data_IF_997184220664
#
_entry.id   IF_997184220664
#
_cell.length_a   1.000
_cell.length_b   1.000
_cell.length_c   1.000
_cell.angle_alpha   90.00
_cell.angle_beta   90.00
_cell.angle_gamma   90.00
#
_symmetry.space_group_name_H-M   'P 1'
#
loop_
_entity.id
_entity.type
_entity.pdbx_description
1 polymer ?
#
# COMPACT_ATOMS: atom_id res chain seq x y z
N UNK A 1 -4.55 10.79 -19.30
CA UNK A 1 -3.36 10.33 -19.84
C UNK A 1 -2.74 9.15 -19.62
N UNK A 2 -2.80 8.71 -18.11
CA UNK A 2 -2.15 7.24 -17.60
C UNK A 2 -2.99 5.71 -18.22
N UNK A 3 -4.39 6.74 -18.34
CA UNK A 3 -4.98 5.61 -19.06
C UNK A 3 -5.35 5.38 -20.44
N UNK A 4 -4.59 6.47 -21.48
CA UNK A 4 -4.39 6.50 -22.85
C UNK A 4 -2.84 5.40 -23.00
N UNK A 5 -1.87 5.68 -21.96
CA UNK A 5 -0.59 4.88 -22.00
C UNK A 5 -0.78 3.18 -21.20
N UNK A 6 -1.58 2.73 -20.82
CA UNK A 6 -2.02 1.36 -20.67
C UNK A 6 -2.76 0.65 -21.25
N UNK A 7 -3.63 1.46 -21.82
CA UNK A 7 -4.46 0.84 -23.35
C UNK A 7 -3.91 0.98 -24.51
N UNK A 8 -3.08 1.81 -24.57
CA UNK A 8 -1.97 2.16 -26.02
C UNK A 8 -0.89 0.58 -25.60
N UNK A 9 -0.43 0.83 -24.43
CA UNK A 9 0.40 -0.32 -24.32
C UNK A 9 -0.37 -1.57 -24.55
N UNK A 10 -1.72 -1.76 -24.18
CA UNK A 10 -2.15 -3.67 -24.29
C UNK A 10 -2.17 -3.47 -25.77
N UNK A 11 -2.52 -2.66 -26.34
CA UNK A 11 -2.96 -3.05 -28.06
C UNK A 11 -1.58 -3.00 -28.74
N UNK A 12 -0.72 -2.79 -28.19
CA UNK A 12 0.64 -3.01 -28.71
C UNK A 12 1.37 -4.53 -28.36
N UNK A 13 0.89 -4.76 -27.41
CA UNK A 13 1.36 -6.19 -26.53
C UNK A 13 0.25 -7.20 -28.17
N UNK A 14 -0.72 -6.99 -28.06
CA UNK A 14 -1.55 -7.63 -28.56
C UNK A 14 -1.37 -7.70 -29.92
N UNK A 15 -1.12 -6.95 -30.72
CA UNK A 15 -0.26 -6.27 -31.84
C UNK A 15 0.95 -6.91 -32.64
N UNK A 16 1.73 -6.87 -31.48
CA UNK A 16 3.04 -7.64 -31.33
C UNK A 16 2.80 -8.98 -31.78
N UNK A 17 1.89 -9.74 -31.05
CA UNK A 17 1.76 -11.08 -30.60
C UNK A 17 1.12 -11.39 -31.84
N UNK A 18 0.07 -11.21 -32.35
CA UNK A 18 -0.45 -11.06 -33.76
C UNK A 18 1.09 -11.18 -34.74
N UNK A 19 1.66 -10.05 -35.08
CA UNK A 19 2.73 -10.06 -35.92
C UNK A 19 3.51 -11.37 -35.63
N UNK A 20 3.69 -11.96 -34.24
CA UNK A 20 4.42 -12.97 -33.92
C UNK A 20 3.26 -14.59 -34.86
N UNK A 21 2.98 -14.22 -34.65
CA UNK A 21 1.80 -15.55 -35.14
C UNK A 21 1.75 -15.60 -36.72
N UNK A 22 0.98 -14.38 -37.11
CA UNK A 22 0.80 -14.33 -38.32
C UNK A 22 1.80 -13.98 -39.51
N UNK A 23 2.74 -13.51 -39.13
CA UNK A 23 4.05 -13.12 -40.28
C UNK A 23 5.63 -14.35 -40.06
N UNK A 24 5.65 -14.85 -40.80
CA UNK A 24 6.88 -15.53 -41.34
C UNK A 24 8.10 -14.96 -42.55
N UNK A 25 9.13 -14.43 -41.10
CA UNK A 25 10.09 -13.78 -42.01
C UNK A 25 11.07 -14.68 -42.81
N UNK A 26 11.21 -15.91 -42.58
CA UNK A 26 11.94 -17.09 -43.27
C UNK A 26 11.22 -17.10 -44.62
N UNK A 27 9.87 -17.14 -44.15
CA UNK A 27 9.25 -17.26 -45.86
C UNK A 27 9.09 -15.98 -46.84
N UNK A 28 9.32 -14.76 -46.40
CA UNK A 28 8.85 -13.47 -46.70
C UNK A 28 7.52 -13.37 -46.76
N UNK A 29 6.81 -14.16 -45.96
CA UNK A 29 5.30 -13.74 -45.38
C UNK A 29 5.22 -12.74 -44.51
N UNK A 30 4.58 -11.26 -45.01
CA UNK A 30 3.99 -10.57 -43.99
C UNK A 30 2.47 -10.27 -44.27
N UNK A 31 1.74 -10.56 -43.96
CA UNK A 31 0.06 -10.71 -43.36
C UNK A 31 -0.03 -9.36 -42.43
N UNK A 32 0.63 -8.96 -40.90
CA UNK A 32 0.53 -7.91 -40.30
C UNK A 32 1.50 -7.03 -41.34
N UNK A 33 1.54 -5.45 -41.65
CA UNK A 33 2.15 -4.94 -42.37
C UNK A 33 3.42 -4.40 -40.70
N UNK A 34 4.02 -3.08 -41.21
CA UNK A 34 5.11 -2.57 -39.96
C UNK A 34 4.39 -2.32 -38.76
N UNK A 35 4.81 -1.59 -37.90
CA UNK A 35 4.14 -1.22 -36.31
C UNK A 35 3.63 0.00 -36.63
N UNK A 36 2.06 -0.26 -36.55
CA UNK A 36 0.79 0.50 -36.84
C UNK A 36 1.38 2.02 -35.77
N UNK A 37 2.34 1.61 -34.66
CA UNK A 37 2.62 2.68 -33.55
C UNK A 37 3.71 3.46 -33.93
N UNK A 38 4.57 3.05 -35.15
CA UNK A 38 5.58 4.27 -35.55
C UNK A 38 5.35 5.55 -35.37
N UNK A 39 4.03 5.62 -36.11
CA UNK A 39 3.46 7.04 -36.43
C UNK A 39 2.65 7.55 -35.30
N UNK A 40 2.30 6.92 -34.10
CA UNK A 40 1.93 7.28 -33.07
C UNK A 40 2.66 7.54 -31.77
N UNK A 41 2.51 8.73 -30.86
CA UNK A 41 3.89 8.51 -29.97
C UNK A 41 2.62 8.71 -28.71
N UNK A 42 3.30 7.78 -27.71
CA UNK A 42 2.30 8.05 -26.52
C UNK A 42 2.85 8.36 -25.58
N UNK A 43 1.79 9.21 -25.16
CA UNK A 43 2.12 10.16 -24.28
C UNK A 43 3.04 9.91 -22.85
N UNK A 44 4.27 10.73 -22.61
CA UNK A 44 5.14 10.49 -21.32
C UNK A 44 3.60 10.22 -20.07
N UNK A 45 4.61 8.89 -19.01
CA UNK A 45 3.84 9.00 -18.25
C UNK A 45 4.28 10.27 -17.16
N UNK A 46 3.12 11.35 -17.11
CA UNK A 46 3.31 12.28 -15.96
C UNK A 46 4.05 11.92 -14.85
N UNK A 47 4.77 12.56 -13.66
CA UNK A 47 5.61 12.62 -12.73
C UNK A 47 4.66 12.04 -11.68
N UNK A 48 4.98 10.84 -10.65
CA UNK A 48 4.19 11.04 -9.93
C UNK A 48 4.22 12.13 -8.54
N UNK A 49 3.05 12.18 -8.23
CA UNK A 49 2.59 13.36 -7.29
C UNK A 49 2.47 12.82 -5.90
N UNK A 50 3.87 13.21 -5.03
CA UNK A 50 4.00 12.77 -3.79
C UNK A 50 2.76 13.08 -2.93
N UNK A 51 2.25 11.92 -2.73
CA UNK A 51 0.83 11.77 -1.66
C UNK A 51 1.33 11.52 -0.11
N UNK A 52 2.51 11.81 0.33
CA UNK A 52 2.45 11.67 1.82
C UNK A 52 1.73 12.85 2.22
N UNK A 53 1.86 12.43 3.91
CA UNK A 53 0.98 13.89 4.18
C UNK A 53 2.00 14.24 5.40
N UNK A 54 2.41 15.27 5.83
CA UNK A 54 3.25 15.81 6.92
C UNK A 54 3.08 15.11 8.58
N UNK A 55 3.83 14.69 9.11
CA UNK A 55 3.84 14.09 10.46
C UNK A 55 3.00 14.87 11.06
N UNK A 56 3.02 15.80 11.58
CA UNK A 56 2.04 16.90 12.32
C UNK A 56 0.74 16.37 12.16
N UNK A 57 0.36 15.91 10.94
CA UNK A 57 -1.06 15.84 10.58
C UNK A 57 -1.35 14.28 11.42
N UNK A 58 -0.06 13.22 10.85
CA UNK A 58 -0.17 11.90 11.64
C UNK A 58 -0.61 12.07 13.45
N UNK A 59 0.43 13.06 13.87
CA UNK A 59 -0.21 13.44 15.43
C UNK A 59 -1.38 13.98 15.65
N UNK A 60 -2.08 14.76 14.52
CA UNK A 60 -3.00 15.32 14.88
C UNK A 60 -4.25 14.39 14.54
N UNK A 61 -4.04 13.51 14.10
CA UNK A 61 -5.04 12.02 13.74
C UNK A 61 -5.14 11.57 15.20
N UNK A 62 -3.86 11.09 15.99
CA UNK A 62 -3.38 10.44 17.02
C UNK A 62 -4.32 11.07 18.33
N UNK A 63 -3.95 12.83 18.81
CA UNK A 63 -4.20 13.17 19.31
C UNK A 63 -5.78 14.07 19.26
N UNK A 64 -6.61 13.57 18.41
CA UNK A 64 -7.86 14.59 18.40
C UNK A 64 -9.01 12.76 17.70
N UNK A 65 -8.16 11.48 18.33
CA UNK A 65 -8.96 10.29 17.77
C UNK A 65 -10.13 10.07 19.20
N UNK A 66 -9.76 10.39 20.29
CA UNK A 66 -10.50 10.57 21.29
C UNK A 66 -12.27 11.25 21.02
N UNK A 67 -12.20 11.95 20.53
CA UNK A 67 -13.14 12.96 20.38
C UNK A 67 -14.07 13.13 19.03
N UNK A 68 -13.73 11.87 18.07
CA UNK A 68 -14.01 11.15 16.96
C UNK A 68 -15.42 10.40 17.09
N UNK A 69 -15.87 10.69 16.08
CA UNK A 69 -17.13 9.62 16.49
C UNK A 69 -17.94 8.97 14.81
N UNK A 70 -18.09 7.93 14.74
CA UNK A 70 -18.72 6.88 13.68
C UNK A 70 -17.75 7.09 12.86
N UNK A 71 -18.05 7.59 11.51
CA UNK A 71 -17.52 7.58 10.37
C UNK A 71 -15.70 8.21 10.16
N UNK A 72 -16.01 9.32 11.03
CA UNK A 72 -14.48 9.59 11.18
C UNK A 72 -13.62 9.09 12.00
N UNK A 73 -14.23 8.89 12.98
CA UNK A 73 -13.50 8.01 14.18
C UNK A 73 -12.82 6.53 13.31
N UNK A 74 -13.66 5.85 12.38
CA UNK A 74 -13.48 4.65 11.88
C UNK A 74 -12.05 5.04 10.29
N UNK A 75 -12.55 6.07 10.38
CA UNK A 75 -11.43 6.25 9.03
C UNK A 75 -9.93 6.50 9.39
N UNK A 76 -10.39 7.52 10.65
CA UNK A 76 -8.70 7.95 11.20
C UNK A 76 -8.31 6.60 11.89
N UNK A 77 -9.06 5.98 12.56
CA UNK A 77 -8.31 4.30 13.21
C UNK A 77 -8.01 3.67 11.84
N UNK A 78 -8.62 3.44 10.88
CA UNK A 78 -8.11 2.52 9.80
C UNK A 78 -6.74 3.07 8.93
N UNK A 79 -6.63 4.70 9.06
CA UNK A 79 -5.63 5.15 8.38
C UNK A 79 -4.29 4.88 9.36
N UNK A 80 -4.53 5.39 11.17
CA UNK A 80 -3.25 5.04 11.62
C UNK A 80 -3.10 3.62 11.95
N UNK A 81 -4.26 2.56 11.89
CA UNK A 81 -3.80 1.35 11.60
C UNK A 81 -3.18 1.03 10.58
N UNK A 82 -3.73 1.42 9.39
CA UNK A 82 -2.71 1.25 7.95
C UNK A 82 -0.83 1.63 8.29
N UNK A 83 -0.92 2.50 8.90
CA UNK A 83 0.34 3.44 9.06
C UNK A 83 1.11 2.56 10.18
N UNK A 84 0.59 2.34 11.15
CA UNK A 84 1.38 1.20 12.05
C UNK A 84 1.68 -0.07 11.62
N UNK A 85 0.96 -0.70 10.74
CA UNK A 85 1.31 -1.71 10.24
C UNK A 85 2.24 -1.44 8.47
N UNK A 86 3.08 -0.61 8.74
CA UNK A 86 3.98 0.01 7.16
C UNK A 86 3.51 0.16 6.34
N UNK A 87 1.83 1.13 6.13
CA UNK A 87 1.07 1.40 4.89
C UNK A 87 0.45 0.11 4.70
N UNK A 88 -0.22 -0.63 5.20
CA UNK A 88 -0.59 -1.52 4.51
C UNK A 88 -2.34 -1.25 3.73
N UNK A 89 -2.23 -2.10 2.34
CA UNK A 89 -3.35 -1.16 1.81
C UNK A 89 -4.36 -1.17 2.18
N UNK A 90 -5.39 -0.89 1.45
CA UNK A 90 -7.34 -1.12 2.41
C UNK A 90 -7.87 -2.35 1.83
N UNK A 91 -7.24 -2.72 0.83
CA UNK A 91 -7.81 -4.11 -0.22
C UNK A 91 -7.08 -5.09 1.09
N UNK A 92 -5.93 -5.27 1.59
CA UNK A 92 -5.11 -5.92 2.30
C UNK A 92 -5.65 -6.18 3.29
N UNK A 93 -5.50 -4.72 4.41
CA UNK A 93 -6.39 -4.56 5.78
C UNK A 93 -8.20 -5.14 5.78
N UNK A 94 -9.04 -5.12 4.18
CA UNK A 94 -10.11 -5.68 4.55
C UNK A 94 -9.81 -7.03 4.53
N UNK A 95 -9.39 -7.69 3.99
CA UNK A 95 -9.27 -9.14 3.78
C UNK A 95 -8.64 -9.92 4.44
N UNK A 96 -7.43 -9.39 5.30
CA UNK A 96 -6.31 -9.80 6.38
C UNK A 96 -6.81 -10.95 6.89
N UNK A 97 -6.16 -12.31 6.99
CA UNK A 97 -6.90 -13.37 7.40
C UNK A 97 -6.83 -13.48 8.86
N UNK A 98 -5.26 -13.33 8.63
CA UNK A 98 -4.84 -13.71 10.45
C UNK A 98 -4.13 -12.91 11.57
N UNK A 99 -4.69 -12.80 12.89
CA UNK A 99 -3.41 -12.31 13.61
C UNK A 99 -2.71 -13.49 14.67
N UNK A 100 -1.44 -13.99 14.47
CA UNK A 100 -0.75 -14.82 15.58
C UNK A 100 -0.26 -14.42 16.16
N UNK A 101 -0.72 -13.99 17.28
CA UNK A 101 -0.23 -13.58 18.64
C UNK A 101 -0.13 -11.98 18.41
N UNK A 102 0.50 -11.54 18.32
CA UNK A 102 1.00 -9.58 17.71
C UNK A 102 1.91 -9.93 16.76
N UNK A 103 1.66 -11.23 15.58
CA UNK A 103 1.85 -10.73 14.39
C UNK A 103 0.48 -10.45 13.46
N UNK A 104 0.54 -9.54 12.34
CA UNK A 104 -0.50 -9.51 11.85
C UNK A 104 0.24 -10.41 9.95
N UNK A 105 -0.40 -11.15 10.04
CA UNK A 105 0.28 -12.23 9.08
C UNK A 105 -1.04 -12.27 7.05
N UNK A 106 -0.18 -11.62 6.15
CA UNK A 106 -1.08 -11.86 4.88
C UNK A 106 0.05 -11.86 3.80
N UNK A 107 -1.41 -12.33 2.52
CA UNK A 107 -0.20 -12.15 0.60
C UNK A 107 -0.98 -11.05 0.70
N UNK A 108 0.06 -9.95 0.14
CA UNK A 108 -0.31 -8.91 -0.87
C UNK A 108 -1.46 -9.40 -2.12
N UNK A 109 -2.42 -9.04 -1.86
CA UNK A 109 -2.97 -9.10 -3.03
C UNK A 109 -3.09 -8.79 -4.78
N UNK A 110 -1.96 -7.47 -4.38
CA UNK A 110 -2.23 -7.29 -5.78
C UNK A 110 -0.75 -8.13 -6.50
N UNK A 111 0.14 -8.77 -5.91
CA UNK A 111 1.02 -9.04 -6.53
C UNK A 111 1.71 -10.49 -5.86
N UNK A 112 0.84 -11.26 -5.15
CA UNK A 112 0.37 -12.21 -4.77
C UNK A 112 0.61 -13.61 -5.72
N UNK A 113 0.16 -13.74 -7.21
CA UNK A 113 -0.22 -14.38 -8.06
C UNK A 113 0.76 -14.44 -8.70
N UNK A 114 1.49 -12.98 -8.79
CA UNK A 114 3.10 -13.24 -9.41
C UNK A 114 4.67 -13.32 -8.60
N UNK A 115 3.85 -13.60 -7.59
CA UNK A 115 5.68 -14.05 -6.49
C UNK A 115 5.58 -15.45 -6.15
N UNK A 116 6.72 -16.03 -6.06
CA UNK A 116 7.24 -17.79 -5.19
C UNK A 116 6.37 -17.65 -4.30
N UNK A 117 6.54 -15.93 -3.29
CA UNK A 117 6.65 -16.29 -1.99
C UNK A 117 5.27 -15.82 -1.57
N UNK A 118 4.62 -15.53 -2.74
CA UNK A 118 2.99 -15.23 -2.93
C UNK A 118 2.87 -13.83 -1.90
N UNK A 119 3.68 -13.39 -1.89
CA UNK A 119 3.55 -11.90 -1.51
C UNK A 119 3.66 -11.95 0.01
N UNK A 120 4.09 -12.80 0.66
CA UNK A 120 3.86 -13.22 2.27
C UNK A 120 4.66 -11.70 3.39
N UNK A 121 3.65 -11.30 3.56
CA UNK A 121 3.85 -10.09 4.94
C UNK A 121 3.39 -10.80 6.16
N UNK A 122 4.53 -10.18 6.98
CA UNK A 122 4.38 -10.49 8.39
C UNK A 122 4.81 -8.93 9.06
N UNK A 123 3.58 -8.25 9.91
CA UNK A 123 4.20 -7.20 10.53
C UNK A 123 3.53 -7.47 11.88
N UNK A 124 5.00 -6.94 12.85
CA UNK A 124 4.49 -7.21 14.28
C UNK A 124 3.98 -5.88 14.75
N UNK A 125 3.00 -6.21 15.80
CA UNK A 125 1.86 -5.01 16.39
C UNK A 125 3.00 -4.72 17.37
N UNK A 126 3.65 -3.49 17.47
CA UNK A 126 4.41 -2.54 18.45
C UNK A 126 3.66 -2.33 19.49
N UNK A 127 3.45 -2.51 20.95
CA UNK A 127 3.32 -2.67 22.30
C UNK A 127 1.91 -0.80 22.11
N UNK A 128 2.93 0.33 21.66
CA UNK A 128 2.24 1.27 21.53
C UNK A 128 0.90 1.74 20.70
N UNK A 129 0.83 0.78 19.90
CA UNK A 129 -0.96 0.80 19.09
C UNK A 129 -1.17 -0.48 19.40
N UNK A 130 -1.16 -1.23 20.18
CA UNK A 130 -1.77 -2.48 20.63
C UNK A 130 -3.74 -2.22 21.11
N UNK A 131 -3.46 -1.13 21.69
CA UNK A 131 -4.68 -0.19 21.75
C UNK A 131 -5.95 0.61 20.48
N UNK A 132 -4.94 0.71 19.76
CA UNK A 132 -5.90 1.30 18.48
C UNK A 132 -6.46 -0.16 17.75
N UNK A 133 -5.45 -1.40 17.42
CA UNK A 133 -5.82 -2.05 16.62
C UNK A 133 -7.07 -3.45 17.07
N UNK A 134 -7.00 -3.48 18.63
CA UNK A 134 -7.48 -4.36 19.65
C UNK A 134 -9.20 -4.25 19.31
N UNK A 135 -9.72 -2.84 19.33
CA UNK A 135 -11.30 -3.10 18.89
C UNK A 135 -11.52 -3.27 17.73
N UNK A 136 -10.58 -3.33 16.83
CA UNK A 136 -11.17 -3.57 15.32
C UNK A 136 -10.54 -5.18 15.13
N UNK A 137 -10.14 -6.12 16.07
CA UNK A 137 -10.08 -7.50 16.04
C UNK A 137 -11.16 -7.76 15.44
N UNK A 138 -11.22 -8.97 14.28
CA UNK A 138 -12.09 -9.91 13.66
C UNK A 138 -12.07 -10.94 14.28
N UNK A 139 -13.60 -11.70 14.61
CA UNK A 139 -13.98 -12.69 14.70
C UNK A 139 -13.43 -14.16 13.84
N UNK A 140 -13.66 -13.78 12.77
CA UNK A 140 -13.22 -14.91 11.52
C UNK A 140 -12.38 -14.15 10.78
N UNK A 141 -11.45 -13.27 10.79
CA UNK A 141 -11.03 -12.17 10.16
C UNK A 141 -9.35 -11.94 10.77
N UNK A 142 -8.66 -11.46 10.52
CA UNK A 142 -7.14 -10.68 11.36
C UNK A 142 -8.39 -9.11 12.29
N UNK A 143 -9.14 -8.58 11.34
CA UNK A 143 -9.55 -7.43 11.53
C UNK A 143 -11.45 -7.57 11.14
N UNK A 144 -12.36 -6.94 12.00
CA UNK A 144 -13.76 -7.05 11.66
C UNK A 144 -14.07 -6.05 10.30
N UNK A 145 -13.41 -5.62 9.65
CA UNK A 145 -13.74 -4.82 8.45
C UNK A 145 -14.52 -5.76 7.23
N UNK A 146 -14.42 -6.63 7.17
CA UNK A 146 -14.71 -7.75 6.52
C UNK A 146 -15.93 -8.00 6.85
N UNK A 147 -16.32 -7.78 8.06
CA UNK A 147 -17.44 -8.63 8.96
C UNK A 147 -18.88 -7.09 8.69
N UNK A 148 -18.14 -6.06 8.72
CA UNK A 148 -18.98 -4.58 8.52
C UNK A 148 -19.09 -3.96 7.21
N UNK A 149 -18.25 -4.19 6.74
CA UNK A 149 -18.42 -3.78 4.83
C UNK A 149 -18.85 -5.20 3.72
N UNK A 150 -19.76 -4.41 3.09
CA UNK A 150 -20.15 -5.81 2.02
C UNK A 150 -18.87 -5.78 0.86
N UNK A 151 -17.77 -5.14 0.86
CA UNK A 151 -16.98 -4.94 -0.17
C UNK A 151 -15.19 -4.58 0.36
N UNK A 152 -14.64 -4.56 -0.01
CA UNK A 152 -13.58 -4.00 0.33
C UNK A 152 -13.82 -2.03 -0.75
N UNK A 153 -14.19 -2.75 -1.57
CA UNK A 153 -14.53 -1.45 -2.50
C UNK A 153 -15.01 -0.08 -1.73
N UNK A 154 -16.94 -1.00 -1.16
CA UNK A 154 -17.41 0.22 -0.22
C UNK A 154 -16.82 0.20 1.25
N UNK A 155 -15.70 -0.26 1.55
CA UNK A 155 -14.88 -0.07 2.58
C UNK A 155 -13.92 1.12 2.74
N UNK A 156 -13.27 0.95 1.36
CA UNK A 156 -12.21 1.92 0.57
C UNK A 156 -12.98 3.48 0.37
N UNK A 157 -14.40 3.10 0.22
CA UNK A 157 -15.00 4.37 -0.29
C UNK A 157 -15.53 5.34 0.81
N UNK A 158 -16.13 4.34 2.21
CA UNK A 158 -16.52 4.78 3.48
C UNK A 158 -14.82 5.53 3.84
N UNK A 159 -13.68 4.72 3.85
CA UNK A 159 -12.40 5.41 4.60
C UNK A 159 -12.31 6.78 4.27
N UNK A 160 -12.11 6.69 2.69
CA UNK A 160 -11.85 8.28 1.77
C UNK A 160 -13.12 9.37 2.28
N UNK A 161 -14.77 8.92 2.64
CA UNK A 161 -15.58 9.86 2.91
C UNK A 161 -14.93 10.46 4.46
N UNK A 162 -14.89 9.36 5.68
CA UNK A 162 -14.60 9.79 6.68
C UNK A 162 -13.38 10.67 6.69
N UNK A 163 -12.05 10.54 5.93
CA UNK A 163 -10.85 10.91 5.80
C UNK A 163 -11.15 12.73 5.37
N UNK A 164 -11.78 12.73 4.25
CA UNK A 164 -12.45 14.00 3.69
C UNK A 164 -13.39 14.73 5.09
N UNK A 165 -13.88 14.11 5.06
CA UNK A 165 -14.58 15.08 6.06
C UNK A 165 -13.75 15.46 7.36
N UNK A 166 -12.86 14.61 8.08
CA UNK A 166 -12.02 14.97 9.09
C UNK A 166 -11.15 16.35 8.92
N UNK A 167 -10.65 15.80 7.36
CA UNK A 167 -9.43 16.83 7.22
C UNK A 167 -10.36 18.14 6.48
N UNK A 168 -11.37 18.32 6.02
CA UNK A 168 -12.27 19.65 5.54
C UNK A 168 -12.71 20.07 7.14
N UNK A 169 -12.83 19.82 8.58
CA UNK A 169 -12.78 20.11 9.24
C UNK A 169 -11.39 21.01 9.99
N UNK A 170 -10.66 20.35 9.71
CA UNK A 170 -9.30 21.02 9.84
C UNK A 170 -8.27 21.73 9.37
N UNK A 171 -9.40 22.45 8.14
CA UNK A 171 -8.49 22.97 6.75
C UNK A 171 -7.72 22.41 6.33
N UNK A 172 -7.40 21.42 6.03
CA UNK A 172 -6.71 20.44 5.93
C UNK A 172 -6.31 20.17 3.93
N UNK A 173 -5.50 20.29 3.28
CA UNK A 173 -5.34 19.75 1.88
C UNK A 173 -5.73 18.25 1.36
N UNK A 174 -5.66 17.94 0.25
CA UNK A 174 -6.18 16.63 0.39
C UNK A 174 -5.49 15.40 0.58
N UNK A 175 -5.89 14.91 0.53
CA UNK A 175 -5.19 13.33 1.00
C UNK A 175 -5.85 12.52 1.14
N UNK A 176 -5.66 10.89 1.02
CA UNK A 176 -6.44 9.86 0.82
C UNK A 176 -5.77 8.61 1.50
N UNK A 177 -6.59 7.52 2.35
CA UNK A 177 -6.37 6.22 2.82
C UNK A 177 -5.04 5.82 2.64
N UNK A 178 -4.60 6.15 1.17
CA UNK A 178 -3.12 5.60 -0.09
C UNK A 178 -2.19 6.41 0.75
N UNK A 179 -2.73 7.42 1.16
CA UNK A 179 -1.20 8.24 1.99
C UNK A 179 -0.48 7.85 3.05
N UNK A 180 -0.90 6.86 3.84
CA UNK A 180 -0.45 6.20 5.05
C UNK A 180 0.62 5.90 4.59
N UNK A 181 0.59 4.98 3.53
CA UNK A 181 1.59 4.29 2.88
C UNK A 181 2.89 5.52 2.50
N UNK A 182 2.61 6.38 1.89
CA UNK A 182 3.39 6.95 1.46
C UNK A 182 4.09 8.07 2.59
N UNK A 183 3.48 8.17 3.55
CA UNK A 183 4.12 9.03 4.71
C UNK A 183 5.28 8.75 5.44
N UNK A 184 4.45 6.91 5.81
CA UNK A 184 5.68 5.87 6.59
C UNK A 184 7.05 5.56 5.43
N UNK A 185 6.49 5.19 4.31
CA UNK A 185 8.07 5.46 3.65
C UNK A 185 9.07 6.31 3.33
N UNK A 186 8.28 7.66 3.39
CA UNK A 186 8.99 9.55 3.00
C UNK A 186 9.13 9.08 4.95
N UNK A 187 8.63 8.87 6.21
CA UNK A 187 9.02 9.00 7.55
C UNK A 187 10.43 8.01 8.03
N UNK A 188 10.68 6.78 7.07
CA UNK A 188 11.21 5.77 7.28
C UNK A 188 12.98 6.02 6.36
N UNK A 189 12.70 6.51 5.38
CA UNK A 189 13.73 7.59 4.58
C UNK A 189 14.45 8.65 5.06
N UNK A 190 13.56 9.20 6.01
CA UNK A 190 13.70 10.47 6.86
C UNK A 190 14.91 10.75 7.52
N UNK A 191 16.01 11.52 7.93
CA UNK A 191 16.97 11.58 8.37
C UNK A 191 17.25 11.12 10.10
N UNK A 192 15.52 11.37 10.58
CA UNK A 192 15.00 10.81 11.95
C UNK A 192 15.64 9.47 12.10
N UNK A 193 14.63 8.61 11.05
CA UNK A 193 14.64 7.03 10.96
C UNK A 193 15.98 6.52 10.23
N UNK A 194 16.59 7.14 9.22
CA UNK A 194 17.59 6.91 8.36
C UNK A 194 17.99 5.64 7.64
N UNK A 195 16.43 5.03 7.60
CA UNK A 195 16.28 3.54 6.80
C UNK A 195 16.85 3.31 5.73
N UNK A 196 17.32 2.54 5.09
CA UNK A 196 18.07 1.38 3.99
C UNK A 196 16.74 1.43 3.23
N UNK A 197 16.73 2.25 1.63
CA UNK A 197 16.19 2.00 0.83
C UNK A 197 15.78 0.33 0.66
N UNK A 198 16.18 -0.40 0.44
CA UNK A 198 16.22 -2.17 0.31
C UNK A 198 15.24 -2.01 1.28
N UNK A 199 15.36 -1.74 2.83
CA UNK A 199 14.43 -2.24 3.78
C UNK A 199 13.32 -2.03 3.94
N UNK A 200 13.45 -0.40 3.45
CA UNK A 200 11.76 0.14 3.24
C UNK A 200 10.73 -0.35 2.02
N UNK A 201 11.73 -0.94 0.58
CA UNK A 201 11.21 -1.83 -0.35
C UNK A 201 10.69 -3.24 0.41
N UNK A 202 11.34 -3.62 1.43
CA UNK A 202 11.25 -4.88 1.74
C UNK A 202 9.80 -4.54 2.98
N UNK A 203 9.56 -3.81 3.63
CA UNK A 203 8.55 -3.17 5.07
C UNK A 203 7.63 -2.91 3.69
N UNK A 204 7.89 -2.63 2.26
CA UNK A 204 6.62 -2.27 1.40
C UNK A 204 6.39 -3.04 0.47
N UNK A 205 6.26 -4.46 1.01
CA UNK A 205 6.33 -5.64 -0.02
C UNK A 205 6.53 -5.55 -1.66
N UNK A 206 7.61 -4.79 -2.13
CA UNK A 206 8.04 -4.15 -3.38
C UNK A 206 9.46 -5.20 -3.85
N UNK A 207 9.28 -5.82 -4.51
CA UNK A 207 10.59 -6.64 -5.67
C UNK A 207 11.13 -5.32 -6.39
N UNK A 208 12.52 -5.17 -6.10
CA UNK A 208 13.80 -4.66 -6.35
C UNK A 208 14.11 -5.63 -7.59
N UNK A 209 13.82 -5.10 -8.86
CA UNK A 209 13.92 -6.31 -10.11
C UNK A 209 15.46 -5.93 -10.27
N UNK A 210 16.38 -5.42 -9.66
CA UNK A 210 17.96 -5.60 -9.47
C UNK A 210 18.51 -6.29 -8.73
N UNK A 211 17.84 -6.94 -7.60
CA UNK A 211 18.25 -7.72 -6.36
C UNK A 211 17.34 -8.93 -6.74
N UNK A 212 16.76 -9.69 -7.57
CA UNK A 212 16.47 -10.91 -7.48
C UNK A 212 16.48 -12.47 -7.85
N UNK A 213 17.98 -12.07 -8.10
CA UNK A 213 18.97 -13.19 -8.02
C UNK A 213 19.74 -13.34 -6.42
N UNK A 214 20.17 -12.31 -5.67
CA UNK A 214 20.27 -12.45 -4.61
C UNK A 214 19.27 -12.72 -3.22
N UNK A 215 17.77 -12.30 -4.04
CA UNK A 215 16.21 -12.84 -3.31
C UNK A 215 16.36 -13.88 -3.02
N UNK A 216 16.87 -15.43 -3.54
CA UNK A 216 16.99 -16.64 -3.92
C UNK A 216 18.05 -16.85 -2.83
N UNK A 217 18.59 -16.34 -1.99
CA UNK A 217 19.90 -16.92 -1.18
C UNK A 217 19.77 -16.62 -0.01
N UNK A 218 18.98 -15.53 0.08
CA UNK A 218 18.60 -14.38 1.50
C UNK A 218 17.62 -15.03 1.67
N UNK A 219 17.25 -15.43 3.25
CA UNK A 219 16.07 -15.32 3.92
C UNK A 219 15.72 -13.88 4.36
N UNK A 220 14.16 -13.68 3.84
CA UNK A 220 14.30 -12.44 4.60
C UNK A 220 14.25 -12.57 6.21
N UNK A 221 14.72 -11.29 6.68
CA UNK A 221 14.72 -11.24 7.84
C UNK A 221 13.78 -10.22 8.51
N UNK A 222 12.47 -11.03 9.11
CA UNK A 222 11.41 -9.86 9.77
C UNK A 222 11.75 -9.09 10.97
N UNK A 223 13.02 -9.40 11.92
CA UNK A 223 13.10 -8.68 12.92
C UNK A 223 13.56 -7.44 12.30
N UNK A 224 14.89 -7.47 11.12
CA UNK A 224 14.89 -6.01 10.59
C UNK A 224 13.70 -5.40 10.33
N UNK A 225 12.66 -5.51 9.42
CA UNK A 225 11.60 -5.12 8.96
C UNK A 225 10.85 -4.79 9.91
N UNK A 226 10.75 -5.25 11.46
CA UNK A 226 10.04 -4.94 12.44
C UNK A 226 10.48 -3.49 12.74
N UNK A 227 11.43 -3.65 13.55
CA UNK A 227 12.56 -2.59 13.62
C UNK A 227 12.76 -1.52 13.52
N UNK A 228 12.62 -1.25 11.65
CA UNK A 228 12.18 -0.31 11.07
C UNK A 228 11.17 -0.15 11.36
N UNK A 229 9.73 -0.50 11.18
CA UNK A 229 8.91 0.01 11.74
C UNK A 229 8.50 0.35 13.13
N UNK A 230 9.26 0.24 13.85
CA UNK A 230 9.38 0.58 15.84
C UNK A 230 10.44 1.48 15.54
N UNK A 231 11.00 2.12 14.79
CA UNK A 231 11.49 3.60 14.27
C UNK A 231 10.99 4.68 13.94
N UNK A 232 9.92 4.06 12.75
CA UNK A 232 8.96 5.10 12.55
C UNK A 232 8.09 5.35 13.40
N UNK A 233 7.29 4.65 14.01
CA UNK A 233 6.45 4.48 15.08
C UNK A 233 6.96 5.55 16.02
N UNK A 234 7.97 5.41 16.79
CA UNK A 234 8.70 5.44 17.35
C UNK A 234 8.52 7.59 17.25
N UNK A 235 8.96 7.92 16.24
CA UNK A 235 8.30 9.78 15.89
C UNK A 235 7.18 10.18 16.72
N UNK A 236 6.24 9.13 16.46
CA UNK A 236 5.33 9.79 17.73
C UNK A 236 4.61 9.68 18.97
N UNK A 237 3.99 10.11 19.86
CA UNK A 237 3.12 10.45 20.82
C UNK A 237 1.59 9.14 20.45
N UNK A 238 1.96 7.92 20.87
CA UNK A 238 0.85 7.29 20.70
C UNK A 238 -0.04 7.02 22.34
N UNK A 239 0.47 7.82 23.35
CA UNK A 239 0.05 7.58 24.63
C UNK A 239 -1.87 8.06 24.70
N UNK A 240 -2.05 8.43 23.91
CA UNK A 240 -3.20 9.03 23.95
C UNK A 240 -4.01 7.83 23.09
N UNK A 241 -3.91 7.33 22.25
CA UNK A 241 -4.40 6.28 21.98
C UNK A 241 -4.66 4.72 23.04
N UNK A 242 -3.93 4.73 24.44
CA UNK A 242 -4.52 4.04 25.02
C UNK A 242 -5.59 4.53 25.61
N UNK A 243 -6.15 5.83 26.45
CA UNK A 243 -6.99 6.54 26.73
C UNK A 243 -8.22 6.31 26.05
N UNK A 244 -9.45 5.56 26.58
CA UNK A 244 -10.70 5.64 25.82
C UNK A 244 -11.57 6.90 25.79
#
# INVERSE_FOLDING_TARGET
>A
ERSVIKYTGIVRAIYKEARREFNDPDLGVFRIPTDIFDYYKVPRVPASVHRDIPAEWVQMMIDQRAELKGRERLAVDAFLISFALMGINAADLYSCTRINGDVVEYNRQKTADRRDDQAQMRVRIEAAVSALIEPYRGANAAFSFCERYSSGSVFVAALNKGLKAWRERNGLSWFSFYSARHTWATLARSKRCGIDKSVVSECLCHVDDGSRVDDIYIRKDWERVWDANAKVLGLFDWHRVCHK
#
